data_IF_871336920540
#
_entry.id   IF_871336920540
#
_cell.length_a   1.000
_cell.length_b   1.000
_cell.length_c   1.000
_cell.angle_alpha   90.00
_cell.angle_beta   90.00
_cell.angle_gamma   90.00
#
_symmetry.space_group_name_H-M   'P 1'
#
loop_
_entity.id
_entity.type
_entity.pdbx_description
1 polymer ?
#
# COMPACT_ATOMS: atom_id res chain seq x y z
N UNK A 1 11.88 -24.33 -3.17
CA UNK A 1 11.81 -23.26 -4.32
C UNK A 1 10.00 -22.76 -4.24
N UNK A 2 9.96 -21.25 -4.09
CA UNK A 2 8.56 -20.94 -4.04
C UNK A 2 8.29 -19.51 -5.52
N UNK A 3 6.98 -19.31 -5.45
CA UNK A 3 6.43 -18.57 -6.23
C UNK A 3 7.43 -17.05 -5.79
N UNK A 4 7.23 -16.96 -4.23
CA UNK A 4 7.42 -15.64 -4.29
C UNK A 4 9.48 -15.38 -4.89
N UNK A 5 10.54 -16.43 -4.25
CA UNK A 5 11.39 -16.52 -4.93
C UNK A 5 11.73 -16.69 -6.26
N UNK A 6 10.92 -17.17 -6.92
CA UNK A 6 10.69 -16.60 -8.49
C UNK A 6 10.54 -15.32 -8.93
N UNK A 7 9.83 -14.54 -8.26
CA UNK A 7 9.49 -13.30 -8.69
C UNK A 7 11.14 -12.39 -8.13
N UNK A 8 10.97 -12.84 -6.86
CA UNK A 8 12.48 -12.20 -6.33
C UNK A 8 13.46 -12.20 -7.44
N UNK A 9 13.98 -13.29 -8.10
CA UNK A 9 15.47 -13.57 -9.27
C UNK A 9 14.40 -13.05 -10.21
N UNK A 10 13.06 -12.71 -10.75
CA UNK A 10 12.95 -11.48 -11.91
C UNK A 10 13.33 -10.66 -11.77
N UNK A 11 12.96 -9.77 -10.84
CA UNK A 11 13.55 -8.84 -10.15
C UNK A 11 15.27 -8.29 -10.22
N UNK A 12 15.62 -9.40 -9.51
CA UNK A 12 17.18 -9.69 -9.85
C UNK A 12 17.60 -9.16 -11.37
N UNK A 13 17.14 -10.00 -12.19
CA UNK A 13 17.63 -10.08 -13.35
C UNK A 13 17.27 -9.10 -14.31
N UNK A 14 15.73 -8.62 -13.84
CA UNK A 14 15.67 -7.79 -14.72
C UNK A 14 16.09 -5.84 -14.18
N UNK A 15 17.02 -6.17 -13.08
CA UNK A 15 18.08 -5.17 -12.62
C UNK A 15 16.96 -4.20 -12.10
N UNK A 16 15.80 -4.64 -11.30
CA UNK A 16 14.94 -3.88 -10.53
C UNK A 16 15.20 -3.77 -8.81
N UNK A 17 16.27 -4.67 -8.83
CA UNK A 17 16.75 -4.65 -7.01
C UNK A 17 16.21 -5.98 -6.48
N UNK A 18 16.51 -6.26 -5.11
CA UNK A 18 16.11 -6.83 -3.94
C UNK A 18 15.48 -6.33 -2.85
N UNK A 19 15.86 -4.65 -2.73
CA UNK A 19 14.99 -4.14 -1.79
C UNK A 19 13.57 -3.92 -1.62
N UNK A 20 13.01 -3.42 -0.61
CA UNK A 20 11.86 -3.46 0.29
C UNK A 20 10.80 -3.06 -0.73
N UNK A 21 11.07 -3.02 -2.17
CA UNK A 21 10.22 -1.83 -2.80
C UNK A 21 9.70 -2.90 -3.87
N UNK A 22 11.40 -3.77 -4.46
CA UNK A 22 11.47 -4.25 -5.48
C UNK A 22 9.81 -5.06 -6.22
N UNK A 23 8.95 -5.44 -5.40
CA UNK A 23 7.69 -6.13 -6.13
C UNK A 23 6.78 -4.98 -6.62
N UNK A 24 6.53 -4.04 -5.52
CA UNK A 24 6.38 -2.59 -5.89
C UNK A 24 6.74 -2.17 -7.48
N UNK A 25 7.97 -2.24 -7.26
CA UNK A 25 8.25 -1.90 -8.86
C UNK A 25 8.77 -3.08 -10.10
N UNK A 26 8.13 -4.07 -9.72
CA UNK A 26 7.40 -4.93 -10.50
C UNK A 26 6.04 -4.93 -10.98
N UNK A 27 5.30 -4.79 -10.26
CA UNK A 27 4.10 -4.33 -10.47
C UNK A 27 3.73 -3.09 -11.51
N UNK A 28 4.58 -2.11 -11.16
CA UNK A 28 4.89 -1.04 -11.98
C UNK A 28 5.06 -1.14 -13.52
N UNK A 29 6.66 -2.10 -13.30
CA UNK A 29 6.74 -2.48 -14.53
C UNK A 29 5.57 -3.45 -15.68
N UNK A 30 5.35 -3.87 -14.91
CA UNK A 30 4.13 -4.57 -15.62
C UNK A 30 3.01 -3.79 -15.94
N UNK A 31 2.73 -2.92 -15.55
CA UNK A 31 1.69 -1.82 -16.11
C UNK A 31 1.70 -1.40 -17.84
N UNK A 32 2.89 -1.30 -18.07
CA UNK A 32 3.29 -1.18 -19.31
C UNK A 32 3.85 -2.30 -20.51
N UNK A 33 3.43 -3.85 -20.07
CA UNK A 33 3.56 -5.11 -20.42
C UNK A 33 2.53 -5.74 -20.79
N UNK A 34 2.68 -6.72 -21.71
CA UNK A 34 1.92 -7.90 -21.97
C UNK A 34 2.16 -9.11 -21.93
N UNK A 35 2.10 -10.20 -21.30
CA UNK A 35 1.79 -11.25 -20.22
C UNK A 35 2.24 -11.90 -21.62
N UNK A 36 3.49 -11.63 -22.54
CA UNK A 36 3.49 -12.53 -23.79
C UNK A 36 4.28 -13.84 -23.22
N UNK A 37 4.86 -13.94 -22.29
CA UNK A 37 5.74 -15.24 -22.01
C UNK A 37 4.93 -16.27 -21.06
N UNK A 38 3.22 -15.90 -20.80
CA UNK A 38 2.87 -16.44 -19.30
C UNK A 38 2.49 -17.95 -20.35
N UNK A 39 2.41 -18.54 -21.04
CA UNK A 39 2.40 -19.95 -21.81
C UNK A 39 3.78 -20.39 -21.46
N UNK A 40 4.57 -20.09 -21.94
CA UNK A 40 6.11 -20.38 -21.83
C UNK A 40 6.24 -20.84 -20.06
N UNK A 41 5.51 -19.75 -19.28
CA UNK A 41 5.86 -20.22 -17.22
C UNK A 41 4.76 -21.40 -17.41
N UNK A 42 3.36 -20.94 -17.91
CA UNK A 42 2.28 -21.77 -16.87
C UNK A 42 2.51 -23.24 -17.75
N UNK A 43 3.21 -23.93 -18.48
CA UNK A 43 4.11 -25.06 -19.26
C UNK A 43 5.33 -25.55 -17.79
N UNK A 44 5.74 -24.93 -16.80
CA UNK A 44 6.57 -24.90 -15.88
C UNK A 44 6.02 -25.17 -14.71
N UNK A 45 4.58 -25.51 -14.71
CA UNK A 45 4.10 -25.94 -13.15
C UNK A 45 2.61 -26.54 -13.46
N UNK A 46 2.81 -26.99 -12.40
CA UNK A 46 1.39 -28.28 -12.29
C UNK A 46 0.82 -28.28 -10.90
N UNK A 47 -0.60 -28.28 -11.31
CA UNK A 47 -1.37 -28.16 -9.97
C UNK A 47 -2.15 -29.86 -9.51
N UNK A 48 -1.79 -30.26 -9.16
CA UNK A 48 -2.22 -32.06 -8.86
C UNK A 48 -2.40 -32.53 -7.54
N UNK A 49 -3.69 -33.15 -7.56
CA UNK A 49 -3.73 -33.72 -6.14
C UNK A 49 -3.68 -32.79 -4.96
N UNK A 50 -3.57 -31.43 -5.30
CA UNK A 50 -3.73 -30.21 -3.95
C UNK A 50 -2.06 -29.93 -3.60
N UNK A 51 -1.36 -29.90 -5.09
CA UNK A 51 0.15 -30.06 -5.04
C UNK A 51 0.40 -28.91 -5.69
N UNK A 52 0.93 -27.83 -5.68
CA UNK A 52 1.57 -27.03 -7.05
C UNK A 52 3.13 -27.26 -6.98
N UNK A 53 3.25 -28.07 -8.30
CA UNK A 53 4.69 -28.20 -8.82
C UNK A 53 5.17 -27.02 -9.65
N UNK A 54 6.65 -26.44 -9.21
CA UNK A 54 7.36 -25.67 -9.96
C UNK A 54 8.91 -26.47 -10.94
N UNK A 55 8.79 -26.19 -12.41
CA UNK A 55 10.22 -27.04 -12.68
C UNK A 55 10.99 -26.19 -12.39
N UNK A 56 12.13 -27.09 -12.14
CA UNK A 56 14.06 -26.36 -11.43
C UNK A 56 14.06 -25.05 -12.46
N UNK A 57 13.57 -24.89 -13.40
CA UNK A 57 14.29 -23.82 -14.28
C UNK A 57 13.67 -22.25 -13.61
N UNK A 58 12.42 -22.55 -12.73
CA UNK A 58 11.86 -21.06 -12.14
C UNK A 58 12.52 -21.08 -10.74
N UNK A 59 13.52 -21.55 -10.42
CA UNK A 59 14.14 -21.62 -8.92
C UNK A 59 15.44 -20.80 -9.72
N UNK A 60 16.09 -21.13 -10.69
CA UNK A 60 16.99 -20.03 -10.81
C UNK A 60 16.63 -19.76 -12.39
N UNK A 61 15.66 -18.71 -12.71
CA UNK A 61 15.22 -18.23 -14.07
C UNK A 61 16.02 -17.49 -14.67
N UNK A 62 17.12 -17.05 -14.16
CA UNK A 62 18.14 -16.06 -14.74
C UNK A 62 18.37 -16.87 -16.28
N UNK A 63 18.54 -17.38 -16.94
CA UNK A 63 18.81 -17.72 -18.24
C UNK A 63 17.34 -17.82 -18.86
N UNK A 64 15.81 -18.22 -18.29
CA UNK A 64 14.72 -18.46 -18.91
C UNK A 64 14.62 -16.83 -19.05
N UNK A 65 14.96 -15.76 -18.02
CA UNK A 65 14.36 -14.29 -18.39
C UNK A 65 14.91 -13.62 -19.03
N UNK A 66 16.68 -14.22 -19.27
CA UNK A 66 17.09 -13.79 -20.46
C UNK A 66 16.81 -14.04 -21.84
N UNK A 67 16.86 -15.42 -21.62
CA UNK A 67 16.16 -16.11 -23.04
C UNK A 67 14.70 -15.09 -23.21
N UNK A 68 13.90 -14.47 -22.39
CA UNK A 68 12.22 -13.94 -22.62
C UNK A 68 12.76 -12.53 -22.98
N UNK A 69 14.08 -12.03 -22.50
CA UNK A 69 14.49 -10.47 -22.71
C UNK A 69 15.34 -10.15 -24.16
N UNK A 70 15.95 -11.39 -24.87
CA UNK A 70 16.33 -11.74 -25.98
C UNK A 70 14.97 -11.50 -26.96
N UNK A 71 13.52 -11.34 -26.83
CA UNK A 71 12.43 -11.48 -27.76
C UNK A 71 11.54 -10.79 -27.35
N UNK A 72 11.49 -9.67 -25.85
CA UNK A 72 10.40 -8.74 -25.66
C UNK A 72 11.70 -8.18 -24.84
N UNK A 73 10.39 -6.92 -23.95
CA UNK A 73 10.90 -5.74 -23.22
C UNK A 73 11.02 -6.32 -22.27
N UNK A 74 11.08 -5.52 -20.69
CA UNK A 74 11.14 -6.35 -19.49
C UNK A 74 9.83 -6.03 -18.80
N UNK A 75 8.80 -5.51 -19.48
CA UNK A 75 7.50 -4.80 -18.88
C UNK A 75 6.86 -6.31 -19.16
N UNK A 76 6.66 -6.63 -20.44
CA UNK A 76 6.52 -7.78 -21.13
C UNK A 76 6.74 -9.22 -20.26
N UNK A 77 7.88 -8.97 -19.61
CA UNK A 77 8.66 -10.39 -18.69
C UNK A 77 7.68 -10.01 -17.45
N UNK A 78 7.72 -8.58 -17.03
CA UNK A 78 7.23 -8.72 -15.74
C UNK A 78 5.86 -8.98 -15.45
N UNK A 79 5.01 -8.35 -16.62
CA UNK A 79 3.59 -8.60 -16.87
C UNK A 79 4.02 -10.28 -16.78
N UNK A 80 3.99 -11.11 -17.35
CA UNK A 80 4.34 -12.79 -17.75
C UNK A 80 4.44 -13.35 -16.28
N UNK A 81 5.49 -12.59 -15.32
CA UNK A 81 5.84 -13.38 -14.19
C UNK A 81 4.54 -12.85 -13.02
N UNK A 82 4.31 -12.10 -12.91
CA UNK A 82 2.95 -11.66 -12.16
C UNK A 82 1.85 -11.82 -12.49
N UNK A 83 1.41 -12.42 -13.95
CA UNK A 83 0.47 -12.95 -14.37
C UNK A 83 0.67 -15.30 -14.20
N UNK A 84 1.60 -15.26 -14.21
CA UNK A 84 2.16 -16.81 -13.80
C UNK A 84 1.58 -17.06 -12.19
N UNK A 85 2.38 -16.18 -11.13
CA UNK A 85 2.18 -15.85 -9.89
C UNK A 85 1.05 -15.95 -9.96
N UNK A 86 0.25 -15.09 -10.45
CA UNK A 86 -1.52 -14.85 -10.01
C UNK A 86 -2.14 -16.26 -9.90
N UNK A 87 -2.61 -16.48 -11.12
CA UNK A 87 -2.53 -17.91 -11.97
C UNK A 87 -2.47 -18.65 -11.09
N UNK A 88 -1.04 -19.56 -10.63
CA UNK A 88 -1.03 -20.31 -9.74
C UNK A 88 -0.83 -20.99 -8.56
N UNK A 89 -0.98 -19.35 -8.17
CA UNK A 89 -2.01 -19.02 -6.43
C UNK A 89 -3.59 -19.30 -6.70
N UNK A 90 -3.95 -18.68 -7.54
CA UNK A 90 -5.54 -18.96 -7.89
C UNK A 90 -5.88 -20.19 -7.72
N UNK A 91 -5.45 -21.17 -9.29
CA UNK A 91 -5.40 -22.44 -9.69
C UNK A 91 -5.32 -23.30 -8.11
N UNK A 92 -4.25 -23.29 -7.08
CA UNK A 92 -4.05 -24.06 -6.02
C UNK A 92 -5.65 -23.81 -5.01
N UNK A 93 -5.96 -22.46 -4.52
CA UNK A 93 -6.66 -22.10 -3.47
C UNK A 93 -7.99 -22.87 -4.37
N UNK A 94 -7.98 -22.59 -5.49
CA UNK A 94 -9.68 -23.23 -6.12
C UNK A 94 -10.12 -24.89 -5.75
N UNK A 95 -8.60 -25.46 -6.22
CA UNK A 95 -8.40 -26.77 -5.71
C UNK A 95 -9.04 -27.19 -4.93
N UNK A 96 -8.48 -26.44 -3.94
CA UNK A 96 -8.80 -26.78 -1.76
C UNK A 96 -10.20 -26.13 -1.51
N UNK A 97 -10.70 -25.21 -2.13
CA UNK A 97 -11.67 -24.93 -1.71
C UNK A 97 -13.01 -25.70 -2.41
N UNK A 98 -13.14 -25.65 -3.66
CA UNK A 98 -13.92 -27.12 -4.09
C UNK A 98 -13.85 -28.84 -3.47
N UNK A 99 -12.80 -29.02 -2.93
CA UNK A 99 -12.73 -30.03 -1.70
C UNK A 99 -13.07 -30.02 -0.43
N UNK A 100 -13.00 -28.84 -0.06
CA UNK A 100 -13.68 -28.47 1.60
C UNK A 100 -14.35 -27.84 1.96
N UNK A 101 -15.30 -28.17 2.88
CA UNK A 101 -16.60 -27.59 3.38
C UNK A 101 -16.43 -25.87 3.70
N UNK A 102 -15.03 -25.16 3.67
CA UNK A 102 -14.94 -24.11 4.12
C UNK A 102 -15.45 -22.97 3.03
N UNK A 103 -16.00 -22.15 3.58
CA UNK A 103 -16.71 -21.01 2.35
C UNK A 103 -15.35 -19.74 2.70
N UNK A 104 -14.46 -20.07 3.74
CA UNK A 104 -13.68 -18.86 4.22
C UNK A 104 -12.58 -19.21 3.48
N UNK A 105 -11.68 -18.34 2.80
CA UNK A 105 -9.97 -17.81 2.43
C UNK A 105 -9.33 -17.65 3.71
N UNK A 106 -8.27 -17.64 3.91
CA UNK A 106 -7.48 -16.43 4.45
C UNK A 106 -6.23 -16.74 4.02
N UNK A 107 -5.74 -15.45 4.17
CA UNK A 107 -4.17 -15.37 3.18
C UNK A 107 -3.36 -15.27 4.00
N UNK A 108 -2.03 -15.86 4.35
CA UNK A 108 -0.75 -15.81 5.12
C UNK A 108 0.30 -16.14 4.41
N UNK A 109 1.48 -15.60 4.41
CA UNK A 109 2.87 -15.55 3.73
C UNK A 109 2.87 -14.23 3.17
N UNK A 110 4.44 -14.34 2.76
CA UNK A 110 5.02 -12.63 2.53
C UNK A 110 4.16 -12.30 0.72
N UNK A 111 4.21 -13.29 -0.15
CA UNK A 111 3.03 -13.14 -1.39
C UNK A 111 2.07 -12.87 -1.71
N UNK A 112 1.45 -13.05 0.15
CA UNK A 112 -0.41 -12.03 -0.33
C UNK A 112 0.38 -10.44 0.33
N UNK A 113 1.73 -10.29 1.05
CA UNK A 113 2.02 -8.57 0.70
C UNK A 113 1.79 -7.98 -0.71
N UNK A 114 2.02 -8.58 -2.03
CA UNK A 114 1.64 -8.31 -3.21
C UNK A 114 0.27 -7.61 -3.69
N UNK A 115 -0.94 -6.90 -4.04
CA UNK A 115 -1.75 -6.31 -4.10
C UNK A 115 -2.28 -7.09 -5.16
N UNK A 116 -1.57 -7.51 -6.33
CA UNK A 116 -1.92 -8.27 -7.47
C UNK A 116 -2.07 -10.09 -7.03
N UNK A 117 -1.29 -10.57 -6.04
CA UNK A 117 -1.88 -11.82 -5.98
C UNK A 117 -2.94 -12.41 -4.78
N UNK A 118 -3.19 -10.98 -3.92
CA UNK A 118 -4.46 -10.95 -3.32
C UNK A 118 -5.54 -11.06 -4.51
N UNK A 119 -5.55 -9.74 -5.16
CA UNK A 119 -6.43 -9.61 -6.58
C UNK A 119 -6.63 -10.73 -6.88
N UNK A 120 -5.89 -11.97 -7.44
CA UNK A 120 -6.29 -12.99 -8.22
C UNK A 120 -7.27 -13.69 -7.41
N UNK A 121 -6.90 -14.17 -5.77
CA UNK A 121 -7.46 -14.79 -5.63
C UNK A 121 -8.98 -14.22 -5.24
N UNK A 122 -8.96 -12.91 -4.70
CA UNK A 122 -10.74 -12.43 -4.40
C UNK A 122 -11.45 -12.28 -5.97
N UNK A 123 -11.25 -12.65 -6.98
CA UNK A 123 -11.49 -12.66 -8.58
C UNK A 123 -12.28 -14.13 -8.33
N UNK A 124 -11.92 -15.03 -7.49
CA UNK A 124 -12.20 -16.32 -7.95
C UNK A 124 -13.42 -16.78 -7.00
N UNK A 125 -14.08 -17.92 -7.04
CA UNK A 125 -15.37 -18.00 -6.89
C UNK A 125 -15.52 -18.38 -5.28
N UNK A 126 -14.71 -17.24 -4.53
CA UNK A 126 -14.31 -17.36 -2.76
C UNK A 126 -15.60 -16.60 -2.26
N UNK A 127 -16.78 -17.27 -1.21
CA UNK A 127 -17.16 -16.59 -0.61
C UNK A 127 -17.01 -15.30 0.27
N UNK A 128 -15.87 -15.96 1.24
CA UNK A 128 -15.24 -14.79 1.73
C UNK A 128 -13.55 -14.89 1.76
N UNK A 129 -12.56 -14.13 1.15
CA UNK A 129 -11.14 -13.78 1.52
C UNK A 129 -11.14 -13.01 2.80
N UNK A 130 -9.83 -13.14 3.76
CA UNK A 130 -9.80 -12.47 5.11
C UNK A 130 -7.75 -12.57 4.05
N UNK A 131 -7.62 -11.59 4.51
CA UNK A 131 -6.16 -11.19 4.37
C UNK A 131 -5.61 -10.60 5.86
N UNK A 132 -4.55 -10.50 6.32
CA UNK A 132 -4.11 -10.33 7.85
C UNK A 132 -3.82 -8.82 7.18
N UNK A 133 -2.94 -7.81 8.24
CA UNK A 133 -2.71 -6.49 7.82
C UNK A 133 -1.59 -6.58 7.56
N UNK A 134 -0.72 -7.40 8.54
CA UNK A 134 0.64 -8.26 8.16
C UNK A 134 0.52 -9.84 7.82
N UNK A 135 0.20 -10.28 6.75
CA UNK A 135 0.36 -11.36 5.87
C UNK A 135 1.88 -12.26 6.11
N UNK A 136 2.80 -11.54 6.15
CA UNK A 136 4.53 -11.61 5.99
C UNK A 136 5.29 -12.27 7.22
N UNK A 137 6.26 -11.99 7.05
CA UNK A 137 7.04 -12.80 8.27
C UNK A 137 6.91 -11.70 9.39
N UNK A 138 6.39 -10.72 9.07
CA UNK A 138 5.98 -9.73 10.39
C UNK A 138 5.05 -9.72 11.06
N UNK A 139 4.01 -10.36 10.73
CA UNK A 139 2.98 -10.90 11.16
C UNK A 139 3.22 -12.47 11.82
N UNK A 140 4.22 -12.56 11.72
CA UNK A 140 4.75 -13.92 12.64
C UNK A 140 4.88 -14.16 14.14
N UNK A 141 4.85 -13.04 15.02
CA UNK A 141 4.87 -12.79 16.50
C UNK A 141 3.33 -12.77 17.11
N UNK A 142 2.32 -12.03 15.71
CA UNK A 142 1.40 -12.08 16.27
C UNK A 142 0.35 -13.25 16.26
N UNK A 143 0.70 -14.38 15.10
CA UNK A 143 0.03 -15.54 14.72
C UNK A 143 0.91 -16.52 15.70
N UNK A 144 2.16 -16.75 16.20
CA UNK A 144 2.46 -16.87 17.47
C UNK A 144 1.75 -16.93 18.67
N UNK A 145 1.36 -15.78 19.16
CA UNK A 145 0.77 -14.77 20.62
C UNK A 145 -0.64 -15.94 20.15
N UNK A 146 -1.44 -15.71 18.97
CA UNK A 146 -2.54 -16.25 18.69
C UNK A 146 -2.67 -17.71 18.81
N UNK A 147 -1.75 -18.62 18.52
CA UNK A 147 -1.59 -19.90 18.70
C UNK A 147 -1.77 -20.28 20.34
N UNK A 148 -1.91 -19.47 21.10
CA UNK A 148 -1.91 -19.77 22.60
C UNK A 148 -3.77 -20.10 22.77
N UNK A 149 -4.66 -19.71 21.53
CA UNK A 149 -5.72 -19.81 21.43
C UNK A 149 -6.19 -21.23 21.16
N UNK A 150 -5.52 -21.93 20.69
CA UNK A 150 -5.75 -23.36 20.09
C UNK A 150 -5.49 -24.82 21.46
N UNK A 151 -6.15 -25.26 21.22
CA UNK A 151 -6.37 -26.55 22.17
C UNK A 151 -5.06 -27.51 21.92
N UNK A 152 -4.01 -27.52 23.14
CA UNK A 152 -2.68 -28.06 22.89
C UNK A 152 -1.69 -27.12 23.17
N UNK A 153 -1.89 -26.06 23.21
CA UNK A 153 -0.59 -25.10 22.74
C UNK A 153 -0.02 -24.78 24.25
N UNK A 154 -1.04 -24.64 24.72
CA UNK A 154 -1.14 -23.87 26.41
C UNK A 154 -1.36 -24.94 27.19
N UNK A 155 -1.12 -25.00 28.44
CA UNK A 155 -1.66 -25.98 29.65
C UNK A 155 -2.96 -25.38 29.49
N UNK A 156 -3.11 -23.62 29.60
CA UNK A 156 -4.27 -23.42 30.00
C UNK A 156 -4.79 -22.38 28.69
N UNK A 157 -5.28 -22.61 27.38
CA UNK A 157 -5.55 -22.18 26.71
C UNK A 157 -6.47 -20.27 26.82
N UNK A 158 -5.65 -19.54 26.07
CA UNK A 158 -6.36 -18.43 26.24
C UNK A 158 -7.68 -18.02 25.55
N UNK A 159 -8.64 -17.75 26.28
CA UNK A 159 -10.00 -17.13 24.91
C UNK A 159 -9.83 -16.50 23.47
N UNK A 160 -9.71 -17.00 22.75
CA UNK A 160 -9.61 -16.35 21.33
C UNK A 160 -10.34 -15.16 21.61
N UNK A 161 -10.01 -13.73 21.01
CA UNK A 161 -10.79 -12.45 21.66
C UNK A 161 -12.03 -12.59 20.48
N UNK A 162 -12.73 -11.81 20.76
CA UNK A 162 -13.97 -11.85 19.79
C UNK A 162 -13.61 -11.18 18.17
N UNK A 163 -13.22 -9.85 18.66
CA UNK A 163 -12.35 -9.34 17.28
C UNK A 163 -10.97 -9.82 16.44
N UNK A 164 -11.05 -9.90 15.06
CA UNK A 164 -9.65 -9.72 14.40
C UNK A 164 -8.87 -8.46 15.25
N UNK A 165 -7.65 -8.21 14.90
CA UNK A 165 -6.76 -6.94 14.90
C UNK A 165 -7.51 -6.15 14.49
N UNK A 166 -8.09 -5.26 15.98
CA UNK A 166 -9.16 -4.05 15.38
C UNK A 166 -8.63 -2.76 15.25
N UNK A 167 -7.32 -3.02 15.10
CA UNK A 167 -6.23 -1.38 14.56
C UNK A 167 -4.93 -2.18 14.26
N UNK A 168 -4.20 -1.59 12.92
CA UNK A 168 -2.89 -1.81 12.67
C UNK A 168 -2.17 -0.99 13.75
N UNK A 169 -2.62 -0.07 14.13
CA UNK A 169 -1.49 1.30 15.24
C UNK A 169 -1.14 0.89 16.25
N UNK A 170 -0.12 -0.60 16.14
CA UNK A 170 0.32 -0.70 17.80
C UNK A 170 1.76 -0.41 18.09
N UNK A 171 2.53 0.25 17.55
CA UNK A 171 3.71 0.73 17.66
C UNK A 171 3.75 2.01 18.66
N UNK A 172 4.65 2.45 18.48
CA UNK A 172 5.23 3.83 19.65
C UNK A 172 4.27 4.86 19.22
N UNK A 173 3.99 5.85 19.72
CA UNK A 173 3.09 7.21 20.07
C UNK A 173 4.11 7.79 20.35
N UNK A 174 4.16 9.93 20.94
CA UNK A 174 4.70 10.59 21.07
C UNK A 174 3.86 11.64 21.20
N UNK A 175 3.81 12.00 22.37
CA UNK A 175 2.55 12.90 22.57
C UNK A 175 3.56 14.31 22.32
N UNK A 176 2.61 15.44 22.35
CA UNK A 176 3.40 16.94 22.01
C UNK A 176 4.44 17.35 22.47
N UNK A 177 4.62 17.13 23.68
CA UNK A 177 5.60 17.53 24.69
C UNK A 177 7.21 16.86 23.88
N UNK A 178 7.16 15.56 23.87
CA UNK A 178 8.11 14.87 23.39
C UNK A 178 8.81 15.86 22.03
N UNK A 179 7.33 16.02 21.30
CA UNK A 179 7.63 16.10 19.90
C UNK A 179 8.28 17.58 19.42
N UNK A 180 7.95 18.12 20.59
CA UNK A 180 8.48 19.82 20.89
C UNK A 180 9.79 20.10 21.46
N UNK A 181 10.01 19.23 22.44
CA UNK A 181 11.53 18.89 22.82
C UNK A 181 12.27 18.47 21.63
N UNK A 182 12.01 17.13 20.77
CA UNK A 182 13.11 17.36 19.62
C UNK A 182 12.77 18.08 18.76
N UNK A 183 12.16 18.92 18.19
CA UNK A 183 11.87 19.94 17.41
C UNK A 183 12.95 21.24 17.83
N UNK A 184 12.48 21.48 19.09
CA UNK A 184 13.55 22.73 20.11
C UNK A 184 15.12 22.10 19.81
N UNK A 185 15.42 21.08 19.97
CA UNK A 185 16.70 20.74 20.32
C UNK A 185 17.09 20.34 18.68
N UNK A 186 16.33 20.01 17.72
CA UNK A 186 16.43 20.43 16.55
C UNK A 186 16.87 21.63 15.70
N UNK A 187 16.82 22.50 16.09
CA UNK A 187 16.64 24.19 16.10
C UNK A 187 15.73 24.69 15.13
N UNK A 188 14.30 23.69 14.75
CA UNK A 188 13.91 23.66 13.42
C UNK A 188 12.38 24.85 13.96
N UNK A 189 12.40 25.84 12.85
CA UNK A 189 10.95 26.42 13.01
C UNK A 189 10.00 25.69 12.56
N UNK A 190 8.63 25.82 13.80
CA UNK A 190 7.67 24.84 13.54
C UNK A 190 6.38 26.10 13.59
N UNK A 191 5.47 25.78 13.29
CA UNK A 191 4.01 26.14 13.76
C UNK A 191 3.10 25.30 14.91
N UNK A 192 2.87 25.76 15.70
CA UNK A 192 1.61 24.72 16.35
C UNK A 192 0.21 25.04 15.96
N UNK A 193 -0.84 23.93 15.86
CA UNK A 193 -2.04 23.97 15.21
C UNK A 193 -2.95 23.49 16.21
N UNK A 194 -4.10 23.84 16.45
CA UNK A 194 -5.07 23.42 17.06
C UNK A 194 -5.75 22.23 16.28
N UNK A 195 -6.21 22.51 15.75
CA UNK A 195 -6.76 22.06 13.72
C UNK A 195 -5.39 21.66 12.80
N UNK A 196 -5.09 21.12 12.95
CA UNK A 196 -3.47 20.61 12.11
C UNK A 196 -4.22 20.09 11.03
N UNK A 197 -5.00 19.16 11.18
CA UNK A 197 -6.17 18.16 10.21
C UNK A 197 -6.31 19.05 9.00
N UNK A 198 -6.78 20.08 9.66
CA UNK A 198 -7.44 21.17 8.68
C UNK A 198 -6.31 22.06 7.65
N UNK A 199 -5.52 22.11 8.40
CA UNK A 199 -4.37 22.96 7.75
C UNK A 199 -3.31 21.68 6.72
N UNK A 200 -3.32 20.59 7.37
CA UNK A 200 -2.72 19.98 6.29
C UNK A 200 -3.93 19.64 4.66
N UNK A 201 -5.10 19.14 5.26
CA UNK A 201 -6.06 19.13 3.97
C UNK A 201 -5.79 20.56 3.56
N UNK A 202 -6.01 21.78 3.80
CA UNK A 202 -5.57 23.22 2.68
C UNK A 202 -4.11 23.17 2.15
N UNK A 203 -2.90 22.15 2.69
CA UNK A 203 -1.98 22.85 2.15
C UNK A 203 -1.92 21.26 0.95
N UNK A 204 -2.32 20.53 1.56
CA UNK A 204 -2.74 19.12 -0.31
C UNK A 204 -3.51 19.48 -1.13
N UNK A 205 -4.46 20.73 -0.83
CA UNK A 205 -5.13 21.16 -1.94
C UNK A 205 -4.81 22.30 -2.79
N UNK A 206 -3.77 22.70 -2.20
CA UNK A 206 -2.53 23.98 -2.59
C UNK A 206 -1.98 23.17 -3.89
N UNK A 207 -1.86 21.70 -3.79
CA UNK A 207 -0.71 20.44 -4.53
C UNK A 207 0.54 20.31 -3.80
N UNK A 208 0.51 20.36 -2.87
CA UNK A 208 1.76 20.54 -1.73
C UNK A 208 1.89 18.91 -1.43
N UNK A 209 3.45 18.40 -0.56
CA UNK A 209 2.89 17.04 -0.11
C UNK A 209 3.14 17.66 1.47
N UNK A 210 2.86 16.59 2.36
CA UNK A 210 2.94 16.96 3.92
C UNK A 210 3.34 14.95 4.09
N UNK A 211 3.91 15.65 4.87
CA UNK A 211 4.61 13.93 5.37
C UNK A 211 4.15 14.03 6.88
N UNK A 212 2.91 13.13 7.27
CA UNK A 212 2.38 13.32 8.46
C UNK A 212 2.69 11.98 9.36
N UNK A 213 3.13 12.44 10.46
CA UNK A 213 3.42 11.60 11.55
C UNK A 213 2.73 12.27 12.88
N UNK A 214 1.76 10.84 12.97
CA UNK A 214 0.61 11.06 13.63
C UNK A 214 0.56 9.93 15.04
N UNK A 215 0.20 10.20 15.69
CA UNK A 215 -0.21 8.83 16.57
C UNK A 215 0.65 7.42 16.71
N UNK A 216 -0.29 6.20 17.17
CA UNK A 216 0.92 4.92 17.05
C UNK A 216 1.14 4.72 15.61
N UNK A 217 2.55 4.44 15.67
CA UNK A 217 3.04 3.52 14.52
C UNK A 217 2.41 2.64 13.97
N UNK A 218 1.94 2.00 12.75
CA UNK A 218 1.28 0.87 12.05
C UNK A 218 2.45 -0.08 12.57
N UNK A 219 1.73 -1.62 12.31
CA UNK A 219 2.59 -2.50 12.19
C UNK A 219 2.65 -2.77 10.77
N UNK A 220 3.76 -3.15 10.63
CA UNK A 220 4.06 -3.49 8.96
C UNK A 220 5.17 -2.51 8.35
N UNK A 221 5.30 -2.89 6.96
CA UNK A 221 5.78 -1.40 5.93
C UNK A 221 5.06 -0.96 4.91
N UNK A 222 3.88 -0.77 5.24
CA UNK A 222 2.58 -0.19 4.70
C UNK A 222 2.31 0.93 5.23
N UNK A 223 2.30 2.55 5.02
CA UNK A 223 2.04 3.36 5.49
C UNK A 223 0.52 3.49 5.52
N UNK A 224 -0.64 3.61 6.77
CA UNK A 224 -1.60 3.26 6.46
C UNK A 224 -2.60 4.72 7.30
N UNK A 225 -1.93 5.47 7.43
CA UNK A 225 -2.14 7.11 7.89
C UNK A 225 -1.94 7.79 8.77
N UNK A 226 -0.74 6.76 9.68
CA UNK A 226 0.01 7.40 10.69
C UNK A 226 1.49 7.64 10.59
N UNK A 227 1.98 6.95 9.33
CA UNK A 227 3.50 6.98 9.25
C UNK A 227 3.27 7.22 7.36
N UNK A 228 2.74 8.06 6.82
CA UNK A 228 2.05 8.91 5.62
C UNK A 228 2.85 9.85 4.60
N UNK A 229 3.16 9.69 3.70
CA UNK A 229 3.19 10.53 2.53
C UNK A 229 2.10 10.83 2.23
N UNK A 230 1.29 12.40 1.83
CA UNK A 230 0.02 12.36 1.92
C UNK A 230 0.14 13.45 0.53
N UNK A 231 -0.36 13.51 -0.28
CA UNK A 231 -0.81 14.51 -2.11
C UNK A 231 -1.97 14.37 -2.44
N UNK A 232 -2.36 15.43 -3.23
CA UNK A 232 -3.56 15.33 -3.96
C UNK A 232 -3.74 14.53 -4.95
N UNK A 233 -4.29 14.00 -5.16
CA UNK A 233 -4.64 13.15 -6.51
C UNK A 233 -4.41 13.64 -7.82
N UNK A 234 -4.60 14.81 -8.07
CA UNK A 234 -4.61 15.24 -8.89
C UNK A 234 -3.05 15.67 -9.63
N UNK A 235 -3.04 15.88 -10.48
CA UNK A 235 -1.78 15.60 -11.30
C UNK A 235 -0.77 14.50 -11.45
N UNK A 236 0.82 15.13 -11.45
CA UNK A 236 1.96 14.18 -10.64
C UNK A 236 2.30 13.86 -9.34
N UNK A 237 2.05 13.12 -9.29
CA UNK A 237 2.39 12.89 -7.97
C UNK A 237 4.06 12.45 -7.12
N UNK A 238 4.96 12.24 -8.68
CA UNK A 238 6.15 11.94 -8.21
C UNK A 238 7.00 13.16 -8.79
N UNK A 239 6.84 14.37 -8.22
CA UNK A 239 7.66 15.83 -8.65
C UNK A 239 9.38 15.72 -8.15
N UNK A 240 9.86 16.68 -8.46
CA UNK A 240 11.22 16.98 -7.71
C UNK A 240 11.79 15.88 -6.58
N UNK A 241 12.35 16.39 -5.98
CA UNK A 241 12.94 15.21 -5.09
C UNK A 241 12.50 13.84 -5.08
N UNK A 242 11.09 13.81 -4.43
CA UNK A 242 10.10 12.70 -4.56
C UNK A 242 10.08 11.88 -5.33
N UNK A 243 10.09 11.92 -6.69
CA UNK A 243 10.15 11.02 -7.50
C UNK A 243 11.29 10.44 -7.69
N UNK A 244 12.68 10.94 -7.64
CA UNK A 244 13.70 10.09 -7.59
C UNK A 244 13.21 8.78 -6.13
N UNK A 245 12.78 9.24 -4.98
CA UNK A 245 13.08 8.60 -3.46
C UNK A 245 11.99 8.12 -2.87
N UNK A 246 10.88 7.96 -3.62
CA UNK A 246 9.40 7.27 -3.63
C UNK A 246 8.79 6.74 -4.84
N UNK A 247 9.14 5.26 -4.63
CA UNK A 247 9.00 4.27 -5.72
C UNK A 247 8.29 4.76 -6.64
N UNK A 248 7.98 4.00 -7.72
CA UNK A 248 6.86 3.84 -8.64
C UNK A 248 5.88 3.17 -7.90
N UNK A 249 4.16 2.76 -8.44
CA UNK A 249 3.21 2.57 -7.51
C UNK A 249 3.75 2.54 -5.73
N UNK A 250 4.27 3.22 -5.20
CA UNK A 250 4.11 3.61 -3.88
C UNK A 250 3.07 4.11 -3.20
N UNK A 251 2.39 4.75 -4.42
CA UNK A 251 1.23 5.35 -4.00
C UNK A 251 0.12 4.30 -4.10
N UNK A 252 -1.38 4.64 -3.41
CA UNK A 252 -2.38 4.31 -3.24
C UNK A 252 -3.37 5.13 -2.90
N UNK A 253 -4.29 5.08 -2.94
CA UNK A 253 -5.97 5.86 -2.85
C UNK A 253 -6.26 5.60 -1.72
N UNK A 254 -6.40 6.56 -0.96
CA UNK A 254 -6.96 6.63 0.21
C UNK A 254 -8.54 7.68 0.41
N UNK A 255 -9.78 6.61 0.50
CA UNK A 255 -10.73 7.60 1.18
C UNK A 255 -12.12 7.47 1.57
N UNK A 256 -12.84 8.03 2.41
CA UNK A 256 -13.86 7.59 3.05
C UNK A 256 -14.66 6.25 2.48
N UNK A 257 -14.96 5.77 3.49
CA UNK A 257 -15.83 4.04 3.14
C UNK A 257 -17.04 4.67 2.48
N UNK A 258 -17.65 5.62 2.71
CA UNK A 258 -18.82 5.79 2.10
C UNK A 258 -18.99 6.79 1.17
N UNK A 259 -17.68 7.03 0.68
CA UNK A 259 -17.31 7.46 -0.59
C UNK A 259 -17.10 6.47 -1.48
N UNK A 260 -16.82 5.20 -1.36
CA UNK A 260 -16.34 4.06 -2.17
C UNK A 260 -16.98 3.63 -3.42
N UNK A 261 -17.94 3.81 -3.14
CA UNK A 261 -19.19 3.19 -4.44
C UNK A 261 -19.15 4.50 -5.70
N UNK A 262 -18.82 5.68 -4.81
CA UNK A 262 -19.09 6.57 -6.21
C UNK A 262 -17.89 6.81 -6.96
N UNK A 263 -16.80 6.37 -6.76
CA UNK A 263 -15.26 6.03 -7.09
C UNK A 263 -14.64 4.62 -7.57
N UNK A 264 -15.53 3.61 -7.56
CA UNK A 264 -15.01 2.13 -7.76
C UNK A 264 -16.22 1.36 -7.65
N UNK A 265 -15.66 -0.07 -8.36
CA UNK A 265 -16.81 -0.99 -8.40
C UNK A 265 -17.01 -1.47 -7.86
N UNK A 266 -18.61 -1.56 -6.91
CA UNK A 266 -19.01 -1.92 -5.41
C UNK A 266 -19.73 -3.48 -5.43
N UNK A 267 -19.58 -4.13 -6.85
CA UNK A 267 -20.35 -5.43 -6.87
C UNK A 267 -19.53 -6.67 -5.94
N UNK A 268 -19.46 -7.48 -5.10
CA UNK A 268 -19.26 -8.33 -4.37
C UNK A 268 -18.39 -7.57 -3.29
N UNK A 269 -17.91 -6.29 -3.51
CA UNK A 269 -16.75 -5.67 -2.70
C UNK A 269 -17.32 -4.87 -1.50
N UNK A 270 -16.47 -5.88 -0.55
CA UNK A 270 -17.00 -5.52 1.03
C UNK A 270 -15.66 -3.89 1.05
N UNK A 271 -16.05 -2.93 1.40
CA UNK A 271 -15.18 -1.36 1.04
C UNK A 271 -14.40 -1.34 2.48
N UNK A 272 -15.08 -2.24 3.82
CA UNK A 272 -14.57 -2.36 5.18
C UNK A 272 -12.92 -2.87 4.92
N UNK A 273 -12.67 -3.82 4.15
CA UNK A 273 -11.73 -5.15 3.97
C UNK A 273 -10.85 -4.24 3.67
N UNK A 274 -10.61 -2.78 3.32
CA UNK A 274 -9.46 -2.39 2.63
C UNK A 274 -9.11 -1.17 3.62
N UNK A 275 -9.62 -1.29 4.86
CA UNK A 275 -9.10 -0.21 5.64
C UNK A 275 -7.79 -0.44 6.59
N UNK A 276 -7.54 -1.79 6.43
CA UNK A 276 -6.29 -2.33 7.08
C UNK A 276 -5.19 -2.68 6.03
N UNK A 277 -5.72 -3.55 4.97
CA UNK A 277 -5.14 -4.31 3.94
C UNK A 277 -5.53 -3.28 2.49
N UNK A 278 -4.90 -2.21 1.91
CA UNK A 278 -5.08 -1.95 0.98
C UNK A 278 -4.92 -2.67 -0.37
N UNK A 279 -5.81 -2.85 -1.33
CA UNK A 279 -6.30 -4.04 -2.59
C UNK A 279 -6.62 -3.22 -3.44
N UNK A 280 -6.24 -3.78 -4.59
CA UNK A 280 -6.86 -3.40 -6.27
C UNK A 280 -8.31 -3.56 -6.40
N UNK A 281 -8.60 -2.75 -6.78
CA UNK A 281 -10.29 -2.91 -7.23
C UNK A 281 -10.34 -1.99 -8.55
N UNK A 282 -10.71 -1.80 -9.89
CA UNK A 282 -11.63 -1.66 -10.43
C UNK A 282 -11.96 -0.11 -10.16
N UNK A 283 -11.70 0.60 -10.81
CA UNK A 283 -12.18 2.01 -10.75
C UNK A 283 -13.53 2.31 -11.50
N UNK A 284 -14.04 3.76 -11.52
CA UNK A 284 -14.85 3.90 -12.04
C UNK A 284 -14.33 5.01 -13.49
N UNK A 285 -15.00 5.66 -14.61
CA UNK A 285 -14.64 6.40 -15.57
C UNK A 285 -14.30 7.32 -14.35
N UNK A 286 -14.88 8.03 -14.23
CA UNK A 286 -14.51 9.20 -13.30
C UNK A 286 -13.50 9.26 -11.89
N UNK A 287 -13.10 7.90 -11.69
CA UNK A 287 -11.79 7.74 -10.74
C UNK A 287 -10.31 8.21 -11.99
N UNK A 288 -10.58 7.33 -13.37
CA UNK A 288 -9.75 7.63 -13.82
C UNK A 288 -9.99 8.40 -14.90
N UNK A 289 -10.69 9.59 -14.77
CA UNK A 289 -10.27 10.90 -15.75
C UNK A 289 -9.56 11.91 -14.41
N UNK A 290 -10.22 11.60 -13.11
CA UNK A 290 -9.60 12.58 -11.95
C UNK A 290 -8.38 11.92 -11.39
N UNK A 291 -7.76 10.67 -10.87
CA UNK A 291 -6.73 10.58 -10.59
C UNK A 291 -6.46 9.43 -11.64
N UNK A 292 -6.00 9.75 -12.76
CA UNK A 292 -5.18 8.61 -13.77
C UNK A 292 -3.78 7.99 -12.91
N UNK A 293 -3.05 8.74 -12.05
CA UNK A 293 -1.90 8.89 -11.40
C UNK A 293 -1.98 7.71 -10.68
N UNK A 294 -3.11 7.30 -10.08
CA UNK A 294 -3.04 6.20 -9.14
C UNK A 294 -3.43 4.85 -9.87
N UNK A 295 -3.51 4.75 -11.24
CA UNK A 295 -3.90 3.17 -11.51
C UNK A 295 -2.20 2.23 -11.57
N UNK A 296 -2.92 1.36 -11.54
CA UNK A 296 -1.74 0.19 -11.18
C UNK A 296 -1.85 -0.96 -12.16
N UNK A 297 -1.46 -2.24 -12.26
CA UNK A 297 -1.63 -3.71 -13.03
C UNK A 297 -2.98 -3.86 -13.30
N UNK A 298 -3.11 -4.00 -14.51
CA UNK A 298 -4.50 -4.25 -15.29
C UNK A 298 -5.17 -3.11 -15.17
N UNK A 299 -5.19 -1.64 -14.83
CA UNK A 299 -5.91 -0.28 -14.81
C UNK A 299 -6.50 -0.59 -13.18
N UNK A 300 -6.52 -1.65 -12.44
CA UNK A 300 -7.02 -1.75 -10.80
C UNK A 300 -6.21 -0.35 -9.87
N UNK A 301 -6.79 -0.12 -9.38
CA UNK A 301 -6.32 0.87 -8.25
C UNK A 301 -6.32 0.41 -6.90
N UNK A 302 -5.13 0.82 -6.16
CA UNK A 302 -4.97 0.19 -4.91
C UNK A 302 -5.35 1.08 -3.87
N UNK A 303 -6.54 0.67 -3.41
CA UNK A 303 -7.50 1.55 -2.02
C UNK A 303 -7.14 0.97 -1.03
N UNK A 304 -7.56 2.38 0.31
CA UNK A 304 -7.31 1.79 1.51
C UNK A 304 -8.81 3.09 1.79
N UNK A 305 -9.42 2.18 2.47
CA UNK A 305 -11.11 3.16 2.99
C UNK A 305 -10.55 3.50 4.37
N UNK A 306 -11.39 4.92 4.67
CA UNK A 306 -10.76 5.50 5.97
C UNK A 306 -12.63 5.40 6.98
N UNK A 307 -12.56 5.26 8.21
CA UNK A 307 -13.82 4.92 8.77
C UNK A 307 -13.89 6.10 9.90
N UNK A 308 -14.76 6.96 9.97
CA UNK A 308 -14.74 8.07 10.41
C UNK A 308 -14.44 7.76 12.08
N UNK A 309 -14.91 6.55 12.95
CA UNK A 309 -14.94 6.30 14.12
C UNK A 309 -13.87 5.60 14.69
N UNK A 310 -12.87 5.20 13.60
CA UNK A 310 -11.37 4.27 14.26
C UNK A 310 -10.40 5.21 13.95
N UNK A 311 -10.69 6.26 12.61
CA UNK A 311 -9.80 6.87 12.04
C UNK A 311 -9.83 8.71 11.98
N UNK A 312 -10.44 9.08 13.12
CA UNK A 312 -10.99 10.60 12.75
C UNK A 312 -10.35 11.54 12.13
N UNK A 313 -9.30 11.49 12.66
CA UNK A 313 -8.25 12.61 12.48
C UNK A 313 -8.12 12.45 10.67
N UNK A 314 -7.69 11.58 10.52
CA UNK A 314 -7.65 10.84 9.12
C UNK A 314 -8.66 10.94 7.96
N UNK A 315 -10.48 10.91 8.57
CA UNK A 315 -11.77 11.09 7.97
C UNK A 315 -11.46 13.10 7.90
N UNK A 316 -11.35 13.69 8.80
CA UNK A 316 -10.96 15.28 8.92
C UNK A 316 -10.14 15.48 7.51
N UNK A 317 -9.20 14.90 7.86
CA UNK A 317 -8.41 15.18 6.43
C UNK A 317 -9.00 15.44 4.72
N UNK A 318 -9.49 14.11 5.17
CA UNK A 318 -10.48 14.05 3.38
C UNK A 318 -11.49 14.65 3.14
N UNK A 319 -12.38 14.79 4.46
CA UNK A 319 -13.56 15.78 4.34
C UNK A 319 -13.37 17.34 4.04
N UNK A 320 -11.95 17.27 4.85
CA UNK A 320 -12.10 19.13 4.79
C UNK A 320 -11.08 19.39 3.06
N UNK A 321 -10.57 18.34 2.59
CA UNK A 321 -9.70 18.25 1.64
C UNK A 321 -11.05 18.34 0.30
N UNK A 322 -12.03 17.42 0.48
CA UNK A 322 -12.95 17.49 -0.56
C UNK A 322 -13.48 18.76 -0.49
N UNK A 323 -13.87 19.36 0.85
CA UNK A 323 -14.15 20.53 0.31
C UNK A 323 -13.66 21.63 -0.29
N UNK A 324 -12.32 21.18 -0.34
CA UNK A 324 -11.47 22.20 -1.24
C UNK A 324 -11.74 21.99 -2.32
N UNK A 325 -12.15 20.79 -3.31
CA UNK A 325 -11.22 19.69 -4.11
C UNK A 325 -12.63 19.42 -5.44
N UNK A 326 -13.34 19.29 -4.67
CA UNK A 326 -14.47 18.56 -4.98
C UNK A 326 -14.18 16.62 -4.81
N UNK A 327 -12.97 16.22 -4.36
CA UNK A 327 -12.73 14.72 -4.53
C UNK A 327 -12.39 14.48 -2.67
N UNK A 328 -12.98 13.44 -2.72
CA UNK A 328 -12.55 12.91 -1.14
C UNK A 328 -11.58 11.81 -1.17
N UNK A 329 -10.74 11.84 -2.06
CA UNK A 329 -9.48 10.63 -2.34
C UNK A 329 -8.21 11.52 -2.07
N UNK A 330 -7.23 10.99 -1.35
CA UNK A 330 -5.96 11.24 -1.66
C UNK A 330 -4.88 10.19 -2.09
N UNK A 331 -3.24 10.77 -2.26
CA UNK A 331 -2.53 9.57 -2.70
C UNK A 331 -1.88 9.42 -1.36
N UNK A 332 -1.53 8.62 -1.34
CA UNK A 332 -0.81 7.67 0.22
C UNK A 332 0.41 6.92 -0.07
N UNK A 333 1.66 7.42 0.69
CA UNK A 333 2.81 6.51 0.26
C UNK A 333 3.30 6.72 1.50
N UNK A 334 3.92 5.48 2.11
CA UNK A 334 4.93 4.94 3.01
C UNK A 334 5.60 6.20 3.58
N UNK A 335 5.96 6.60 5.09
CA UNK A 335 6.55 7.74 5.20
C UNK A 335 8.24 7.42 5.27
N UNK A 336 8.93 7.50 4.46
CA UNK A 336 10.57 6.20 4.28
C UNK A 336 11.44 6.72 3.52
N UNK A 337 12.73 6.68 3.54
CA UNK A 337 13.35 6.73 2.29
C UNK A 337 13.30 5.37 1.73
N UNK A 338 14.32 5.25 0.84
CA UNK A 338 14.24 3.94 0.28
C UNK A 338 14.95 3.09 0.85
N UNK A 339 14.38 2.04 1.09
CA UNK A 339 15.08 0.62 1.70
C UNK A 339 15.57 0.82 3.47
N UNK A 340 14.56 2.13 3.72
CA UNK A 340 14.89 2.10 4.97
C UNK A 340 13.34 2.00 5.82
N UNK A 341 13.04 1.50 6.89
CA UNK A 341 11.98 0.98 7.64
C UNK A 341 11.01 2.69 7.82
N UNK A 342 9.79 2.45 7.92
CA UNK A 342 9.17 3.54 7.96
C UNK A 342 9.72 4.24 9.35
N UNK A 343 9.48 5.42 9.42
CA UNK A 343 10.04 6.77 10.21
C UNK A 343 9.09 5.96 11.71
N UNK A 344 10.08 5.99 12.73
CA UNK A 344 9.99 5.73 13.92
C UNK A 344 9.51 6.83 14.75
N UNK A 345 10.67 7.72 15.35
CA UNK A 345 10.55 8.63 16.33
C UNK A 345 10.33 10.04 15.27
N UNK A 346 9.93 11.05 16.27
CA UNK A 346 9.91 12.69 15.68
C UNK A 346 11.18 13.04 14.80
N UNK A 347 12.60 12.52 15.24
CA UNK A 347 13.96 12.67 15.09
C UNK A 347 13.73 12.26 13.47
N UNK A 348 13.83 10.58 13.40
CA UNK A 348 13.39 10.06 11.98
C UNK A 348 12.68 10.69 11.18
N UNK A 349 11.57 11.48 11.85
CA UNK A 349 10.32 12.40 10.83
C UNK A 349 10.79 13.28 9.73
N UNK A 350 11.53 14.49 11.16
CA UNK A 350 12.30 15.18 11.04
C UNK A 350 13.40 14.88 9.41
N UNK A 351 14.40 14.06 10.13
CA UNK A 351 15.34 13.17 8.97
C UNK A 351 14.90 12.87 7.60
N UNK A 352 13.92 12.27 7.64
CA UNK A 352 13.14 11.58 6.46
C UNK A 352 12.45 12.92 5.46
N UNK A 353 11.87 13.45 6.10
CA UNK A 353 11.00 14.45 5.44
C UNK A 353 11.65 15.55 4.74
N UNK A 354 13.06 15.95 5.20
CA UNK A 354 14.04 17.19 4.46
C UNK A 354 14.55 16.35 3.48
N UNK A 355 14.91 14.63 3.60
CA UNK A 355 15.65 14.48 2.70
C UNK A 355 14.60 13.35 1.46
N UNK A 356 13.47 13.27 1.66
CA UNK A 356 12.31 13.38 1.33
C UNK A 356 12.35 14.52 -0.09
N UNK A 357 12.27 15.69 0.67
CA UNK A 357 12.32 16.71 -0.11
C UNK A 357 11.06 17.03 -0.15
N UNK A 358 9.58 16.71 0.85
CA UNK A 358 8.72 16.67 0.66
C UNK A 358 8.26 18.23 1.29
N UNK A 359 7.11 18.95 1.07
CA UNK A 359 6.60 20.86 0.99
C UNK A 359 6.66 20.54 2.69
N UNK A 360 5.81 20.32 3.55
CA UNK A 360 5.63 20.12 4.73
C UNK A 360 5.39 18.41 5.51
N UNK A 361 5.93 18.91 6.99
CA UNK A 361 6.20 17.91 7.90
C UNK A 361 4.77 18.28 9.08
N UNK A 362 3.89 17.36 9.02
CA UNK A 362 3.18 17.60 10.22
C UNK A 362 3.35 16.13 11.15
N UNK A 363 3.44 16.83 12.32
CA UNK A 363 4.37 15.59 13.39
C UNK A 363 3.44 16.55 14.58
N UNK A 364 2.41 15.05 15.25
CA UNK A 364 1.75 15.32 16.18
C UNK A 364 1.02 16.80 15.76
N UNK A 365 0.85 18.02 16.62
CA UNK A 365 0.07 19.19 16.35
C UNK A 365 1.22 20.07 15.74
N UNK A 366 2.20 19.79 15.04
CA UNK A 366 3.40 20.72 14.83
C UNK A 366 3.75 21.04 13.03
N UNK A 367 3.49 21.75 12.86
CA UNK A 367 3.69 21.86 10.82
C UNK A 367 4.82 22.35 10.64
N UNK A 368 5.83 21.84 10.24
CA UNK A 368 7.32 22.13 9.63
C UNK A 368 7.51 22.65 8.37
N UNK A 369 7.37 23.22 8.12
CA UNK A 369 8.03 23.93 6.50
C UNK A 369 9.20 23.31 6.26
N UNK A 370 9.64 23.40 4.87
CA UNK A 370 10.94 23.18 4.30
C UNK A 370 11.39 24.90 4.27
N UNK A 371 12.13 25.34 4.04
CA UNK A 371 12.61 26.67 3.94
C UNK A 371 12.29 27.33 2.60
N UNK A 372 12.49 26.68 1.50
CA UNK A 372 12.30 27.14 0.40
C UNK A 372 10.71 26.93 0.59
N UNK A 373 10.05 26.72 1.17
CA UNK A 373 8.58 26.51 1.10
C UNK A 373 7.59 27.20 1.98
N UNK A 374 7.17 28.37 1.91
CA UNK A 374 6.91 29.47 2.63
C UNK A 374 5.02 28.94 2.44
N UNK A 375 4.25 28.36 3.37
CA UNK A 375 2.60 27.91 3.43
C UNK A 375 2.19 29.84 3.21
N UNK A 376 1.39 29.66 2.05
CA UNK A 376 0.73 30.63 1.01
C UNK A 376 -0.64 30.90 2.66
N UNK A 377 -0.56 32.05 2.91
CA UNK A 377 -1.51 32.94 3.67
C UNK A 377 -2.40 33.48 2.62
N UNK A 378 -3.53 32.46 1.99
CA UNK A 378 -4.41 33.19 0.65
C UNK A 378 -5.40 31.91 0.25
N UNK A 379 -6.74 32.86 0.01
CA UNK A 379 -7.90 32.03 -0.15
C UNK A 379 -7.95 30.82 -0.86
N UNK A 380 -9.12 30.18 -0.85
CA UNK A 380 -10.04 28.77 -1.62
C UNK A 380 -9.18 29.22 -3.06
N UNK A 381 -8.29 28.25 -3.33
CA UNK A 381 -8.26 28.39 -4.88
C UNK A 381 -9.49 27.56 -5.48
N UNK A 382 -9.59 28.98 -6.41
CA UNK A 382 -10.99 28.50 -7.70
C UNK A 382 -10.94 27.42 -8.13
N UNK A 383 -12.18 26.51 -8.40
CA UNK A 383 -12.13 25.31 -8.91
C UNK A 383 -11.71 25.03 -10.87
N UNK A 384 -10.72 24.45 -10.42
CA UNK A 384 -10.07 24.17 -12.03
C UNK A 384 -11.06 24.29 -12.86
N UNK A 385 -10.88 25.40 -13.82
CA UNK A 385 -11.98 25.33 -14.73
C UNK A 385 -11.22 24.15 -15.82
N UNK A 386 -11.50 22.84 -16.02
CA UNK A 386 -11.75 22.32 -16.76
C UNK A 386 -11.82 22.80 -18.47
N UNK A 387 -10.30 22.54 -19.15
CA UNK A 387 -10.58 23.34 -20.08
C UNK A 387 -10.92 22.31 -21.07
N UNK A 388 -12.04 22.34 -21.84
CA UNK A 388 -13.08 21.58 -22.77
C UNK A 388 -11.73 20.94 -23.65
#
# INVERSE_FOLDING_TARGET
>A
MSLLGFLNAVCLTLGVGDGMDCHCRLEDLATRGEPRFLAELAARSTCEGGRLTLDAALGRPDSLVRGFLSRGKKEDVAASALRFAADSVRRFAEYWVTRSSHENLVLGGDLFELPSMVRAVRTGNFARVLVSVVPGDVGLPVGCAFSGCLPGVLDTPVPAPAEALSTPFLGLSFDDREIRETLDRQGVDYGTHERIDTDVARVLAEGRTVARFAGKTEIGNRGLGNRVLLRSPRGELRRGRLGFRVGPNSYHALLPIDAFADWFSSQGVDAARFRNAPGLVPPLPRFVAECPGLLSWGGDVRVQTVCPTLTPRLHEILREFESWTGIPILAVAPFRLPDEPLVSSPLDALRTFRALGADFAAIGSFLVGNPDHTPTTGARPAPDSVRT
#
